data_IF_288745290108
#
_entry.id   IF_288745290108
#
_cell.length_a   1.000
_cell.length_b   1.000
_cell.length_c   1.000
_cell.angle_alpha   90.00
_cell.angle_beta   90.00
_cell.angle_gamma   90.00
#
_symmetry.space_group_name_H-M   'P 1'
#
loop_
_entity.id
_entity.type
_entity.pdbx_description
1 polymer ?
#
# COMPACT_ATOMS: atom_id res chain seq x y z
N UNK A 1 41.39 -33.53 26.16
CA UNK A 1 41.12 -32.65 26.48
C UNK A 1 41.71 -31.25 25.38
N UNK A 2 40.29 -30.91 24.49
CA UNK A 2 40.37 -29.43 23.99
C UNK A 2 39.08 -29.09 23.61
N UNK A 3 39.41 -27.34 24.12
CA UNK A 3 37.86 -27.27 23.85
C UNK A 3 37.37 -26.63 22.79
N UNK A 4 36.17 -26.68 22.52
CA UNK A 4 35.67 -25.52 21.02
C UNK A 4 35.04 -24.52 21.14
N UNK A 5 36.20 -23.76 20.49
CA UNK A 5 36.07 -22.51 20.39
C UNK A 5 35.13 -21.85 19.30
N UNK A 6 33.92 -21.86 19.96
CA UNK A 6 32.68 -21.34 19.08
C UNK A 6 32.98 -20.08 19.23
N UNK A 7 33.22 -19.53 17.61
CA UNK A 7 32.97 -18.24 16.85
C UNK A 7 31.30 -17.74 17.05
N UNK A 8 30.78 -17.51 17.60
CA UNK A 8 29.09 -16.26 17.46
C UNK A 8 29.81 -15.34 16.73
N UNK A 9 29.92 -15.40 15.45
CA UNK A 9 29.45 -14.00 14.70
C UNK A 9 27.88 -13.50 14.73
N UNK A 10 27.83 -12.42 15.57
CA UNK A 10 26.70 -12.06 15.64
C UNK A 10 26.31 -11.10 14.53
N UNK A 11 26.07 -11.37 13.31
CA UNK A 11 25.33 -10.41 12.43
C UNK A 11 24.12 -9.33 12.66
N UNK A 12 24.62 -8.51 12.88
CA UNK A 12 24.23 -6.87 13.35
C UNK A 12 23.33 -6.37 12.34
N UNK A 13 21.99 -7.23 11.38
CA UNK A 13 21.14 -6.66 10.36
C UNK A 13 21.06 -5.11 10.99
N UNK A 14 21.59 -3.88 10.67
CA UNK A 14 20.92 -2.53 10.71
C UNK A 14 20.14 -2.46 9.29
N UNK A 15 19.35 -2.44 9.69
CA UNK A 15 18.32 -1.73 9.05
C UNK A 15 17.64 -0.31 9.24
N UNK A 16 18.52 0.47 8.59
CA UNK A 16 18.33 1.78 8.29
C UNK A 16 16.93 1.90 7.58
N UNK A 17 16.04 1.97 7.98
CA UNK A 17 14.66 2.74 7.14
C UNK A 17 14.91 4.05 7.01
N UNK A 18 16.29 4.73 6.64
CA UNK A 18 16.04 6.17 6.18
C UNK A 18 14.47 6.56 5.89
N UNK A 19 14.46 7.05 6.78
CA UNK A 19 13.02 8.41 6.77
C UNK A 19 13.56 9.49 5.20
N UNK A 20 12.86 9.44 4.20
CA UNK A 20 12.97 10.36 3.46
C UNK A 20 13.18 11.63 3.95
N UNK A 21 13.65 12.37 4.34
CA UNK A 21 14.27 13.78 4.64
C UNK A 21 13.14 14.91 3.38
N UNK A 22 12.72 15.62 3.98
CA UNK A 22 11.91 16.64 3.50
C UNK A 22 11.80 18.22 3.89
N UNK A 23 12.50 18.70 3.22
CA UNK A 23 12.86 18.75 1.56
C UNK A 23 14.03 18.19 1.29
N UNK A 24 13.70 17.76 -0.26
CA UNK A 24 14.99 16.70 -0.60
C UNK A 24 16.18 18.04 -0.87
N UNK A 25 17.36 16.99 -0.15
CA UNK A 25 18.82 17.93 -0.32
C UNK A 25 19.41 17.84 -1.97
N UNK A 26 18.83 17.22 -2.57
CA UNK A 26 19.16 17.56 -4.33
C UNK A 26 18.66 18.95 -4.80
N UNK A 27 19.73 19.83 -5.44
CA UNK A 27 19.50 21.04 -5.61
C UNK A 27 18.62 21.55 -7.44
N UNK A 28 18.94 19.55 -7.85
CA UNK A 28 18.71 19.66 -9.07
C UNK A 28 16.72 19.59 -8.98
N UNK A 29 16.05 19.22 -7.46
CA UNK A 29 14.87 19.47 -7.62
C UNK A 29 14.29 20.54 -7.70
N UNK A 30 12.78 20.50 -8.14
CA UNK A 30 12.08 21.80 -8.42
C UNK A 30 10.70 21.26 -7.23
N UNK A 31 10.44 22.18 -6.68
CA UNK A 31 9.09 21.93 -6.40
C UNK A 31 7.83 22.21 -7.79
N UNK A 32 6.90 20.93 -6.90
CA UNK A 32 5.72 21.27 -8.38
C UNK A 32 4.68 20.76 -7.76
N UNK A 33 3.17 21.78 -8.44
CA UNK A 33 1.89 21.18 -7.47
C UNK A 33 1.31 20.71 -8.95
N UNK A 34 0.43 19.83 -8.72
CA UNK A 34 -0.15 19.20 -9.84
C UNK A 34 -1.46 18.79 -9.64
N UNK A 35 -2.26 19.13 -10.33
CA UNK A 35 -3.89 18.42 -10.14
C UNK A 35 -4.23 17.50 -11.04
N UNK A 36 -5.07 16.11 -10.98
CA UNK A 36 -5.29 15.39 -11.79
C UNK A 36 -5.94 14.05 -11.31
N UNK A 37 -5.85 13.25 -12.36
CA UNK A 37 -6.63 11.88 -12.35
C UNK A 37 -5.66 10.97 -11.36
N UNK A 38 -5.40 10.31 -10.16
CA UNK A 38 -4.69 9.23 -9.83
C UNK A 38 -5.46 7.70 -10.18
N UNK A 39 -4.43 7.26 -10.69
CA UNK A 39 -4.73 6.11 -11.24
C UNK A 39 -3.64 4.77 -10.63
N UNK A 40 -4.18 4.14 -10.56
CA UNK A 40 -2.77 2.49 -10.47
C UNK A 40 -2.43 2.59 -12.00
N UNK A 41 -0.95 1.75 -11.66
CA UNK A 41 -0.10 1.32 -12.74
C UNK A 41 -0.86 -0.14 -13.21
N UNK A 42 -1.37 -0.60 -12.66
CA UNK A 42 -1.77 -1.98 -13.15
C UNK A 42 -3.12 -1.87 -14.12
N UNK A 43 -3.58 -0.85 -14.07
CA UNK A 43 -5.15 -0.50 -15.02
C UNK A 43 -4.75 0.46 -15.80
N UNK A 44 -3.54 0.74 -15.74
CA UNK A 44 -3.07 1.82 -16.70
C UNK A 44 -2.29 0.42 -17.61
N UNK A 45 -1.32 -0.16 -17.28
CA UNK A 45 -0.58 -1.32 -18.55
C UNK A 45 -1.75 -1.91 -18.60
N UNK A 46 -2.96 -2.35 -18.26
CA UNK A 46 -4.01 -3.17 -18.68
C UNK A 46 -4.72 -2.80 -20.02
N UNK A 47 -4.28 -1.18 -19.79
CA UNK A 47 -5.46 -0.35 -21.35
C UNK A 47 -6.90 -0.31 -20.73
N UNK A 48 -6.91 -0.99 -19.58
CA UNK A 48 -9.10 -0.97 -19.57
C UNK A 48 -9.04 -1.04 -17.88
N UNK A 49 -10.48 -0.95 -17.39
CA UNK A 49 -10.43 -0.71 -16.44
C UNK A 49 -10.66 -2.29 -15.75
N UNK A 50 -10.16 -2.73 -14.68
CA UNK A 50 -10.49 -4.23 -14.13
C UNK A 50 -11.93 -4.52 -13.64
N UNK A 51 -12.60 -3.81 -13.63
CA UNK A 51 -14.00 -3.51 -13.24
C UNK A 51 -14.69 -3.44 -14.15
N UNK A 52 -14.54 -3.02 -15.37
CA UNK A 52 -15.26 -2.72 -15.89
C UNK A 52 -14.28 -2.32 -17.84
N UNK A 53 -13.76 -3.65 -18.05
CA UNK A 53 -13.10 -3.77 -19.50
C UNK A 53 -13.77 -2.95 -20.45
N UNK A 54 -15.08 -2.44 -20.48
CA UNK A 54 -15.57 -1.65 -21.75
C UNK A 54 -15.01 -0.47 -21.47
N UNK A 55 -14.38 0.05 -20.60
CA UNK A 55 -13.65 1.80 -20.27
C UNK A 55 -12.09 1.14 -20.44
N UNK A 56 -11.85 1.96 -20.98
CA UNK A 56 -10.09 2.57 -21.83
C UNK A 56 -9.98 3.86 -20.60
N UNK A 57 -8.68 2.84 -19.62
CA UNK A 57 -8.15 3.99 -18.53
C UNK A 57 -7.56 5.74 -19.21
N UNK A 58 -6.78 5.46 -20.12
CA UNK A 58 -6.30 6.83 -20.36
C UNK A 58 -7.18 7.40 -21.11
N UNK A 59 -8.47 7.09 -21.66
CA UNK A 59 -9.58 7.55 -22.14
C UNK A 59 -10.96 8.68 -21.55
N UNK A 60 -11.22 7.44 -20.29
CA UNK A 60 -12.06 8.42 -19.12
C UNK A 60 -11.77 7.31 -17.82
N UNK A 61 -10.68 8.31 -17.22
CA UNK A 61 -10.58 7.93 -16.10
C UNK A 61 -11.05 8.39 -14.99
N UNK A 62 -12.16 9.41 -15.29
CA UNK A 62 -13.41 9.65 -14.08
C UNK A 62 -14.09 8.42 -14.09
N UNK A 63 -14.22 7.43 -15.16
CA UNK A 63 -14.82 6.06 -14.88
C UNK A 63 -13.82 5.20 -13.83
N UNK A 64 -12.77 5.32 -13.27
CA UNK A 64 -12.27 4.68 -12.75
C UNK A 64 -12.77 4.48 -11.39
N UNK A 65 -13.10 2.96 -10.79
CA UNK A 65 -13.83 2.83 -9.13
C UNK A 65 -12.90 3.39 -8.41
N UNK A 66 -13.36 3.76 -6.98
CA UNK A 66 -12.54 3.74 -5.99
C UNK A 66 -11.71 2.39 -5.85
N UNK A 67 -13.19 0.96 -6.16
CA UNK A 67 -12.79 -0.26 -5.52
C UNK A 67 -11.32 -0.69 -5.90
N UNK A 68 -10.70 -0.35 -7.24
CA UNK A 68 -9.60 -0.68 -8.07
C UNK A 68 -8.27 -0.11 -7.13
N UNK A 69 -8.32 1.28 -6.44
CA UNK A 69 -7.80 1.86 -5.50
C UNK A 69 -7.40 1.32 -4.57
N UNK A 70 -8.57 0.63 -3.98
CA UNK A 70 -8.23 0.61 -2.53
C UNK A 70 -8.17 -1.01 -1.87
N UNK A 71 -9.07 -1.90 -3.09
CA UNK A 71 -8.87 -3.33 -2.54
C UNK A 71 -8.76 -3.81 -3.10
N UNK A 72 -8.19 -3.76 -4.38
CA UNK A 72 -7.83 -4.61 -5.63
C UNK A 72 -5.92 -4.83 -5.35
N UNK A 73 -5.61 -5.98 -4.71
CA UNK A 73 -4.05 -5.82 -4.45
C UNK A 73 -2.92 -5.65 -5.31
N UNK A 74 -3.70 -6.08 -6.54
CA UNK A 74 -2.96 -5.96 -7.93
C UNK A 74 -2.88 -4.90 -8.02
N UNK A 75 -3.73 -3.48 -7.86
CA UNK A 75 -3.88 -2.49 -8.20
C UNK A 75 -3.05 -1.60 -7.17
N UNK A 76 -3.51 -2.24 -6.14
CA UNK A 76 -2.81 -1.10 -4.72
C UNK A 76 -1.03 -1.77 -4.87
N UNK A 77 -0.85 -3.01 -5.29
CA UNK A 77 1.46 -3.17 -5.39
C UNK A 77 1.77 -2.61 -6.19
N UNK A 78 1.04 -2.09 -7.81
CA UNK A 78 1.20 -1.34 -8.32
C UNK A 78 1.88 0.01 -8.50
N UNK A 79 1.74 0.69 -7.58
CA UNK A 79 1.31 1.65 -6.76
C UNK A 79 0.61 2.54 -7.74
N UNK A 80 0.61 4.35 -7.70
CA UNK A 80 0.01 5.09 -8.62
C UNK A 80 0.82 6.11 -9.15
N UNK A 81 -0.23 6.60 -10.15
CA UNK A 81 -0.06 7.56 -10.93
C UNK A 81 -0.58 8.69 -10.64
N UNK A 82 0.13 9.64 -11.62
CA UNK A 82 -0.99 11.16 -11.51
C UNK A 82 -0.87 11.37 -13.70
N UNK A 83 -2.06 11.55 -13.73
CA UNK A 83 -2.63 11.57 -14.72
C UNK A 83 -2.44 12.75 -15.43
N UNK A 84 -2.39 13.48 -16.21
CA UNK A 84 -2.27 14.91 -17.10
C UNK A 84 -3.32 14.70 -18.18
N UNK A 85 -4.05 15.39 -18.79
CA UNK A 85 -5.12 15.44 -19.86
C UNK A 85 -3.61 16.24 -21.27
N UNK A 86 -4.18 15.36 -22.03
CA UNK A 86 -2.99 15.95 -23.44
C UNK A 86 -3.81 16.77 -24.32
N UNK A 87 -2.70 17.48 -24.51
CA UNK A 87 -3.12 18.47 -25.55
C UNK A 87 -4.17 18.36 -26.37
N UNK A 88 -3.34 17.46 -27.21
CA UNK A 88 -3.68 16.87 -28.28
C UNK A 88 -4.20 15.00 -28.23
N UNK A 89 -5.36 14.66 -28.11
CA UNK A 89 -5.22 13.08 -28.31
C UNK A 89 -3.94 12.22 -29.36
N UNK A 90 -3.55 10.83 -28.89
CA UNK A 90 -2.85 10.39 -29.84
C UNK A 90 -3.17 8.78 -29.94
N UNK A 91 -3.80 8.45 -31.14
CA UNK A 91 -4.82 7.13 -31.22
C UNK A 91 -5.75 7.12 -29.92
N UNK A 92 -6.87 8.14 -29.90
CA UNK A 92 -7.64 7.92 -28.85
C UNK A 92 -7.81 8.27 -27.33
N UNK A 93 -6.36 7.93 -26.66
CA UNK A 93 -5.84 8.68 -25.61
C UNK A 93 -6.06 10.01 -25.02
N UNK A 94 -6.16 10.29 -24.28
CA UNK A 94 -6.83 11.19 -24.02
C UNK A 94 -5.64 12.06 -22.77
N UNK A 95 -5.22 11.20 -22.38
CA UNK A 95 -4.31 11.02 -21.03
C UNK A 95 -3.15 10.48 -21.08
N UNK A 96 -1.90 11.41 -19.93
CA UNK A 96 -0.78 10.16 -20.07
C UNK A 96 -0.46 10.46 -18.69
N UNK A 97 0.91 9.79 -18.45
CA UNK A 97 1.06 9.74 -16.67
C UNK A 97 2.06 10.59 -16.74
N UNK A 98 1.64 11.87 -15.79
CA UNK A 98 2.80 12.91 -15.65
C UNK A 98 3.64 12.48 -14.63
N UNK A 99 3.09 12.20 -14.01
CA UNK A 99 3.82 11.62 -12.67
C UNK A 99 3.75 10.28 -11.90
N UNK A 100 4.80 9.55 -11.34
CA UNK A 100 4.79 8.09 -10.44
C UNK A 100 5.05 8.87 -9.23
N UNK A 101 3.83 8.79 -8.49
CA UNK A 101 4.07 8.51 -7.17
C UNK A 101 5.38 7.83 -6.11
N UNK A 102 5.36 6.84 -6.07
CA UNK A 102 6.47 6.15 -5.89
C UNK A 102 5.93 5.63 -4.61
N UNK A 103 6.30 4.65 -3.78
CA UNK A 103 5.80 4.28 -2.38
C UNK A 103 4.93 5.07 -1.24
N UNK A 104 5.64 5.93 -1.36
CA UNK A 104 5.43 7.26 0.06
C UNK A 104 4.10 8.38 -0.77
N UNK A 105 4.24 8.36 -1.98
CA UNK A 105 3.08 8.95 -1.91
C UNK A 105 1.89 8.09 -2.82
N UNK A 106 2.22 6.76 -3.12
CA UNK A 106 1.01 5.80 -3.12
C UNK A 106 0.61 5.42 -1.52
N UNK A 107 0.77 5.20 -0.69
CA UNK A 107 0.79 5.06 0.33
C UNK A 107 -0.11 6.17 0.76
N UNK A 108 -0.09 7.57 0.58
CA UNK A 108 -0.50 8.65 0.91
C UNK A 108 -2.07 8.14 -0.18
N UNK A 109 -1.87 8.08 -1.31
CA UNK A 109 -2.91 8.69 -2.13
C UNK A 109 -4.45 7.23 -1.76
N UNK A 110 -3.39 6.00 -1.48
CA UNK A 110 -4.45 4.90 -0.90
C UNK A 110 -5.24 5.39 0.48
N UNK A 111 -4.60 6.05 1.07
CA UNK A 111 -4.75 6.40 2.72
C UNK A 111 -6.11 7.81 2.25
N UNK A 112 -6.04 8.71 1.32
CA UNK A 112 -7.16 9.52 1.00
C UNK A 112 -7.96 9.03 -0.15
N UNK A 113 -7.94 7.75 -0.58
CA UNK A 113 -9.03 7.32 -1.65
C UNK A 113 -10.10 6.24 -0.68
N UNK A 114 -9.34 5.57 0.37
CA UNK A 114 -9.96 4.95 1.65
C UNK A 114 -10.93 5.90 2.51
N UNK A 115 -10.51 7.60 2.66
CA UNK A 115 -11.37 8.19 3.51
C UNK A 115 -12.26 8.25 2.78
N UNK A 116 -11.88 8.87 1.04
CA UNK A 116 -13.43 9.43 0.45
C UNK A 116 -13.98 8.26 0.04
N UNK A 117 -13.79 7.30 -0.28
CA UNK A 117 -14.76 6.35 -0.47
C UNK A 117 -15.41 5.64 1.23
N UNK A 118 -15.12 6.32 2.60
CA UNK A 118 -15.80 6.08 3.32
C UNK A 118 -17.05 7.56 3.77
N UNK A 119 -16.15 8.43 2.87
CA UNK A 119 -17.81 9.33 2.90
C UNK A 119 -18.71 9.33 1.23
N UNK A 120 -18.51 8.09 0.90
CA UNK A 120 -19.32 7.65 -0.32
C UNK A 120 -18.72 7.87 -1.54
N UNK A 121 -17.39 8.27 -1.81
CA UNK A 121 -16.83 8.20 -3.51
C UNK A 121 -16.95 7.57 -4.00
N UNK A 122 -17.02 7.03 -5.26
CA UNK A 122 -17.43 5.75 -5.97
C UNK A 122 -15.88 5.77 -7.57
N UNK A 123 -16.24 6.75 -7.96
CA UNK A 123 -15.01 7.26 -8.67
C UNK A 123 -14.69 8.38 -9.32
N UNK A 124 -13.50 8.14 -9.91
CA UNK A 124 -12.64 9.01 -10.87
C UNK A 124 -12.39 10.16 -9.86
N UNK A 125 -11.06 9.26 -8.97
CA UNK A 125 -10.77 10.23 -8.00
C UNK A 125 -9.56 10.94 -8.29
N UNK A 126 -9.59 12.60 -8.27
CA UNK A 126 -8.59 13.69 -8.61
C UNK A 126 -8.25 13.82 -7.47
N UNK A 127 -6.28 14.50 -6.81
CA UNK A 127 -6.03 15.05 -6.42
C UNK A 127 -4.98 16.12 -6.65
N UNK A 128 -4.78 16.89 -5.74
CA UNK A 128 -3.75 18.16 -5.64
C UNK A 128 -2.88 17.35 -5.54
N UNK A 129 -1.42 17.06 -5.73
CA UNK A 129 -0.33 16.38 -5.22
C UNK A 129 0.89 17.97 -5.46
N UNK A 130 1.65 17.90 -4.32
CA UNK A 130 2.97 18.66 -3.87
C UNK A 130 3.65 17.75 -4.26
N UNK A 131 5.02 17.89 -4.40
CA UNK A 131 6.02 17.37 -4.63
C UNK A 131 7.36 18.05 -4.91
N UNK A 132 8.35 17.19 -5.32
CA UNK A 132 9.60 17.23 -5.91
C UNK A 132 9.74 16.85 -6.94
N UNK A 133 10.44 17.79 -8.47
CA UNK A 133 10.82 16.57 -9.85
C UNK A 133 11.94 17.39 -9.97
N UNK A 134 12.79 16.35 -10.62
CA UNK A 134 14.18 16.18 -11.74
C UNK A 134 13.74 17.31 -12.93
N UNK A 135 12.68 17.03 -13.34
CA UNK A 135 11.78 17.02 -15.00
C UNK A 135 12.98 16.04 -15.85
N UNK A 136 13.10 15.11 -15.48
CA UNK A 136 13.96 14.62 -15.93
C UNK A 136 13.42 13.02 -16.12
N UNK A 137 12.82 12.57 -15.26
CA UNK A 137 12.01 11.33 -14.44
C UNK A 137 10.30 11.70 -14.10
N UNK A 138 9.89 10.75 -14.30
CA UNK A 138 8.17 11.03 -13.60
C UNK A 138 8.23 10.66 -12.31
N UNK A 139 9.19 10.38 -11.69
CA UNK A 139 8.96 10.20 -9.99
C UNK A 139 8.94 11.53 -9.59
N UNK A 140 7.68 11.93 -8.04
CA UNK A 140 7.87 12.71 -7.40
C UNK A 140 8.66 12.43 -5.72
N UNK A 141 9.07 12.72 -5.34
CA UNK A 141 9.70 12.90 -3.74
C UNK A 141 9.00 13.83 -2.78
N UNK A 142 9.26 13.55 -1.63
CA UNK A 142 8.59 14.33 -0.97
C UNK A 142 6.87 14.86 -1.30
N UNK A 143 6.35 13.58 -1.74
CA UNK A 143 5.32 13.88 -2.22
C UNK A 143 3.82 14.22 -0.91
N UNK A 144 2.94 15.01 -1.15
CA UNK A 144 1.83 15.91 -0.18
C UNK A 144 0.81 15.97 -0.93
N UNK A 145 -0.78 15.76 -0.41
CA UNK A 145 -1.81 15.61 -1.20
C UNK A 145 -2.56 16.90 -0.36
N UNK A 146 -3.45 17.71 -0.93
CA UNK A 146 -4.34 18.55 -0.64
C UNK A 146 -5.92 18.02 0.20
N UNK A 147 -5.91 18.65 1.07
CA UNK A 147 -6.93 18.01 2.00
C UNK A 147 -8.69 18.03 0.87
N UNK A 148 -8.57 18.52 0.00
CA UNK A 148 -9.80 18.54 -0.97
C UNK A 148 -9.00 17.35 -1.94
N UNK A 149 -10.06 16.79 -2.04
CA UNK A 149 -9.93 15.86 -3.24
C UNK A 149 -10.99 16.21 -4.40
N UNK A 150 -11.28 15.34 -5.28
CA UNK A 150 -12.25 15.14 -6.42
C UNK A 150 -13.04 13.86 -6.61
N UNK A 151 -14.04 13.73 -6.13
CA UNK A 151 -14.86 12.21 -6.16
C UNK A 151 -16.06 12.49 -7.12
N UNK A 152 -16.52 11.47 -7.96
CA UNK A 152 -17.68 11.67 -8.90
C UNK A 152 -17.78 13.07 -9.05
N UNK A 153 -16.82 13.40 -9.69
CA UNK A 153 -16.90 14.94 -9.91
C UNK A 153 -17.46 15.97 -9.43
N UNK A 154 -17.32 16.00 -8.03
CA UNK A 154 -17.27 16.83 -6.77
C UNK A 154 -16.18 16.84 -5.98
N UNK A 155 -16.06 18.06 -5.65
CA UNK A 155 -14.91 18.38 -4.42
C UNK A 155 -15.27 17.74 -3.16
N UNK A 156 -14.06 17.28 -2.83
CA UNK A 156 -14.53 16.10 -1.01
C UNK A 156 -13.73 16.62 -0.33
N UNK A 157 -14.23 17.83 0.76
CA UNK A 157 -13.07 18.07 1.82
C UNK A 157 -12.68 16.62 3.10
N UNK A 158 -11.62 16.08 3.13
CA UNK A 158 -11.08 15.20 3.73
C UNK A 158 -10.46 16.29 5.27
N UNK A 159 -10.67 15.32 6.11
CA UNK A 159 -10.14 16.23 7.58
C UNK A 159 -8.71 15.09 7.70
N UNK A 160 -7.90 15.83 9.22
CA UNK A 160 -7.11 14.64 9.68
C UNK A 160 -7.70 13.87 10.06
N UNK A 161 -9.22 14.02 10.82
CA UNK A 161 -10.06 12.62 11.46
C UNK A 161 -10.37 11.93 10.05
N UNK A 162 -10.91 12.46 8.86
CA UNK A 162 -10.93 11.21 8.29
C UNK A 162 -9.85 10.46 7.94
N UNK A 163 -8.88 10.71 7.85
CA UNK A 163 -7.48 10.53 7.47
C UNK A 163 -7.08 9.44 8.24
N UNK A 164 -7.08 9.56 9.77
CA UNK A 164 -6.49 8.97 10.91
C UNK A 164 -7.85 8.04 10.89
N UNK A 165 -9.51 7.58 10.74
CA UNK A 165 -10.06 7.08 10.86
C UNK A 165 -9.48 5.48 10.12
N UNK A 166 -9.39 5.87 8.92
CA UNK A 166 -8.34 5.23 7.60
C UNK A 166 -7.08 4.55 7.47
N UNK A 167 -6.36 5.16 8.58
CA UNK A 167 -4.92 4.73 8.66
C UNK A 167 -4.94 3.72 9.10
N UNK A 168 -3.88 2.55 8.63
CA UNK A 168 -3.83 1.09 8.63
C UNK A 168 -3.55 1.22 10.16
N UNK A 169 -4.58 0.51 10.81
CA UNK A 169 -4.07 -0.15 12.70
C UNK A 169 -2.97 -0.88 12.66
N UNK A 170 -1.92 0.51 12.86
CA UNK A 170 -0.87 -0.82 13.59
C UNK A 170 -1.82 -1.26 14.51
N UNK A 171 -1.46 -2.83 14.53
CA UNK A 171 -1.73 -3.80 15.92
C UNK A 171 -1.10 -3.30 17.50
N UNK A 172 -2.21 -2.76 17.77
CA UNK A 172 -1.57 -2.40 19.40
C UNK A 172 -0.92 -3.46 19.73
N UNK A 173 0.78 -3.58 20.01
CA UNK A 173 1.11 -4.44 20.88
C UNK A 173 0.88 -4.40 22.15
N UNK A 174 -0.32 -5.61 22.35
CA UNK A 174 -1.06 -6.34 23.00
C UNK A 174 0.27 -6.12 24.53
N UNK A 175 0.04 -5.27 25.24
CA UNK A 175 0.58 -5.42 26.23
C UNK A 175 0.00 -6.35 27.04
N UNK A 176 0.39 -7.59 27.09
CA UNK A 176 0.43 -9.04 27.88
C UNK A 176 -0.01 -8.55 29.10
N UNK A 177 -1.10 -8.41 29.72
CA UNK A 177 -1.45 -8.35 30.80
C UNK A 177 -0.69 -9.31 31.69
N UNK A 178 -0.01 -9.24 32.43
CA UNK A 178 0.88 -10.41 32.92
C UNK A 178 0.31 -10.72 34.63
N UNK A 179 -1.53 -11.32 34.04
CA UNK A 179 -1.82 -11.53 35.60
C UNK A 179 -1.06 -12.88 36.18
N UNK A 180 -0.50 -11.97 37.52
CA UNK A 180 0.13 -13.21 38.64
C UNK A 180 -0.32 -13.96 38.59
N UNK A 181 -0.53 -15.13 38.27
CA UNK A 181 -1.21 -16.19 39.09
C UNK A 181 -0.91 -16.64 40.16
N UNK A 182 -1.54 -16.76 41.45
CA UNK A 182 -0.35 -17.02 42.80
C UNK A 182 -0.67 -18.49 43.24
N UNK A 183 0.42 -19.41 43.07
CA UNK A 183 0.60 -20.86 43.36
C UNK A 183 -0.23 -21.32 44.34
N UNK A 184 -1.05 -22.28 44.25
CA UNK A 184 -1.66 -22.99 44.54
C UNK A 184 -1.46 -24.45 44.83
N UNK A 185 -0.69 -24.92 45.65
CA UNK A 185 -0.09 -26.28 46.22
C UNK A 185 -1.41 -27.59 45.80
N UNK A 186 -0.65 -28.41 45.30
CA UNK A 186 -0.54 -29.21 45.80
C UNK A 186 -2.21 -30.69 45.73
N UNK A 187 -2.34 -31.89 44.72
CA UNK A 187 -3.11 -32.71 44.32
C UNK A 187 -2.97 -33.79 43.24
N UNK A 188 -1.96 -34.71 43.45
CA UNK A 188 -1.80 -35.68 42.63
C UNK A 188 -2.91 -36.75 42.09
N UNK A 189 -2.67 -36.86 41.22
CA UNK A 189 -3.49 -38.43 40.89
C UNK A 189 -3.13 -39.07 39.57
N UNK A 190 -2.13 -39.91 39.61
CA UNK A 190 -1.80 -41.06 38.86
C UNK A 190 -2.67 -41.68 37.95
N UNK A 191 -2.64 -41.93 37.05
CA UNK A 191 -2.88 -42.85 35.73
C UNK A 191 -2.56 -43.15 34.45
N UNK A 192 -2.46 -44.49 33.97
CA UNK A 192 -1.12 -44.47 32.58
C UNK A 192 -1.84 -44.29 31.08
N UNK A 193 -1.15 -43.79 30.17
CA UNK A 193 -0.88 -43.92 29.21
C UNK A 193 -0.76 -44.95 28.39
N UNK A 194 -1.90 -46.01 28.10
CA UNK A 194 -1.56 -46.76 26.99
C UNK A 194 -1.08 -46.65 25.63
N UNK A 195 -0.31 -46.62 25.13
CA UNK A 195 0.00 -46.49 23.84
C UNK A 195 -0.29 -47.90 23.03
N UNK A 196 -0.82 -47.71 21.59
CA UNK A 196 -1.17 -48.74 20.58
C UNK A 196 0.00 -48.00 19.66
N UNK A 197 1.03 -48.62 19.24
CA UNK A 197 1.52 -48.76 18.07
C UNK A 197 0.35 -49.50 16.91
N UNK A 198 0.17 -49.21 16.04
CA UNK A 198 0.30 -50.02 14.58
C UNK A 198 0.75 -49.08 13.73
N UNK A 199 1.88 -50.09 13.05
CA UNK A 199 2.23 -50.11 11.67
C UNK A 199 1.14 -50.57 10.77
N UNK A 200 1.03 -50.06 10.01
CA UNK A 200 0.75 -50.74 8.16
C UNK A 200 1.07 -49.90 6.94
N UNK A 201 2.12 -50.01 6.30
CA UNK A 201 3.09 -49.81 5.30
C UNK A 201 1.98 -49.81 3.94
N UNK A 202 1.75 -48.75 2.90
CA UNK A 202 1.44 -49.67 1.55
C UNK A 202 1.82 -48.68 0.79
N UNK A 203 2.34 -49.55 -0.39
CA UNK A 203 3.03 -48.96 -1.79
C UNK A 203 2.61 -48.76 -2.92
N UNK A 204 2.12 -47.68 -3.77
CA UNK A 204 2.34 -47.93 -4.90
C UNK A 204 2.72 -46.21 -5.28
N UNK A 205 3.36 -46.36 -6.29
CA UNK A 205 3.95 -46.60 -7.61
C UNK A 205 2.82 -45.87 -8.65
N UNK A 206 3.84 -44.80 -9.83
CA UNK A 206 3.95 -44.18 -11.13
C UNK A 206 2.46 -44.31 -11.45
N UNK A 207 1.95 -42.32 -11.94
CA UNK A 207 2.07 -42.48 -12.96
C UNK A 207 2.01 -40.95 -13.18
#
# INVERSE_FOLDING_TARGET
MAPFLALAFALVASTVNSATTCPPTDATLKPVTFTGYVMDNFCIDMGTMVDNPTNKTLVAPQLHSIHCLIDLEPCIKSQYAMLEKLATPINDTLYAVKYQLGADGSALALQYAKAAKAKSGMRGFTATVSGFSDGKSLALQCVSLAKTVNVDGKDLALTDADLAAVAPMTPATTMATTTTVAPKTSGAATTPITAVMALTSLVWALM
#
